data_IF_182066520391
#
_entry.id   IF_182066520391
#
_cell.length_a   1.000
_cell.length_b   1.000
_cell.length_c   1.000
_cell.angle_alpha   90.00
_cell.angle_beta   90.00
_cell.angle_gamma   90.00
#
_symmetry.space_group_name_H-M   'P 1'
#
loop_
_entity.id
_entity.type
_entity.pdbx_description
1 polymer ?
#
# COMPACT_ATOMS: atom_id res chain seq x y z
N UNK A 1 -8.60 -17.10 -49.96
CA UNK A 1 -7.46 -17.94 -49.52
C UNK A 1 -7.05 -19.24 -50.56
N UNK A 2 -6.29 -19.79 -50.41
CA UNK A 2 -5.93 -20.71 -51.15
C UNK A 2 -6.78 -21.93 -50.47
N UNK A 3 -6.86 -22.34 -49.54
CA UNK A 3 -7.70 -23.42 -48.95
C UNK A 3 -9.66 -23.17 -49.20
N UNK A 4 -9.91 -22.43 -49.64
CA UNK A 4 -11.37 -21.84 -50.15
C UNK A 4 -11.50 -22.03 -52.16
N UNK A 5 -10.46 -22.24 -52.18
CA UNK A 5 -10.14 -22.09 -53.92
C UNK A 5 -9.68 -23.93 -54.02
N UNK A 6 -9.20 -24.75 -52.97
CA UNK A 6 -9.35 -26.31 -52.80
C UNK A 6 -7.82 -26.87 -53.49
N UNK A 7 -7.35 -25.60 -53.59
CA UNK A 7 -5.70 -25.63 -53.88
C UNK A 7 -4.42 -26.31 -52.78
N UNK A 8 -5.12 -26.06 -51.65
CA UNK A 8 -3.96 -26.38 -50.36
C UNK A 8 -4.88 -27.95 -50.11
N UNK A 9 -4.44 -29.07 -50.06
CA UNK A 9 -4.58 -30.04 -48.95
C UNK A 9 -4.26 -30.01 -47.37
N UNK A 10 -5.39 -30.59 -46.96
CA UNK A 10 -5.75 -29.92 -45.44
C UNK A 10 -4.86 -30.31 -44.86
N UNK A 11 -4.22 -31.51 -45.01
CA UNK A 11 -2.96 -32.05 -44.46
C UNK A 11 -2.17 -31.29 -44.25
N UNK A 12 -1.42 -30.41 -45.27
CA UNK A 12 -0.55 -29.62 -45.16
C UNK A 12 -0.62 -28.54 -44.69
N UNK A 13 -1.69 -28.10 -44.75
CA UNK A 13 -2.99 -26.60 -43.74
C UNK A 13 -2.18 -26.43 -42.64
N UNK A 14 -2.50 -28.27 -41.66
CA UNK A 14 -2.59 -28.36 -40.22
C UNK A 14 -1.06 -28.88 -40.02
N UNK A 15 -0.35 -28.76 -41.13
CA UNK A 15 1.25 -29.49 -40.69
C UNK A 15 1.66 -27.82 -40.22
N UNK A 16 1.49 -26.55 -41.85
CA UNK A 16 1.69 -25.47 -41.55
C UNK A 16 1.31 -25.11 -39.87
N UNK A 17 -0.03 -25.28 -39.62
CA UNK A 17 -0.35 -24.15 -38.41
C UNK A 17 0.41 -24.85 -37.26
N UNK A 18 0.73 -26.35 -37.62
CA UNK A 18 1.03 -26.60 -36.01
C UNK A 18 2.61 -26.29 -36.22
N UNK A 19 3.43 -26.21 -37.05
CA UNK A 19 5.09 -25.57 -36.91
C UNK A 19 5.04 -24.13 -37.24
N UNK A 20 3.90 -23.31 -37.49
CA UNK A 20 4.09 -22.06 -36.86
C UNK A 20 3.73 -21.89 -35.80
N UNK A 21 2.76 -22.32 -34.92
CA UNK A 21 2.30 -22.76 -33.07
C UNK A 21 3.55 -23.05 -32.47
N UNK A 22 4.35 -23.79 -32.99
CA UNK A 22 5.57 -24.09 -32.57
C UNK A 22 6.87 -23.11 -32.65
N UNK A 23 6.79 -23.00 -33.67
CA UNK A 23 7.48 -21.33 -33.49
C UNK A 23 7.25 -20.32 -32.58
N UNK A 24 5.90 -20.22 -32.35
CA UNK A 24 5.29 -19.11 -31.59
C UNK A 24 5.28 -20.14 -30.33
N UNK A 25 5.28 -20.99 -30.08
CA UNK A 25 5.52 -21.22 -28.34
C UNK A 25 6.94 -21.19 -28.07
N UNK A 26 8.67 -21.75 -28.95
CA UNK A 26 9.58 -21.38 -28.93
C UNK A 26 10.08 -20.33 -28.48
N UNK A 27 9.62 -19.61 -29.21
CA UNK A 27 9.93 -17.75 -29.25
C UNK A 27 9.37 -17.43 -27.54
N UNK A 28 8.07 -17.45 -27.24
CA UNK A 28 7.19 -17.07 -26.16
C UNK A 28 8.67 -18.21 -25.24
N UNK A 29 8.78 -19.30 -25.15
CA UNK A 29 9.69 -19.87 -24.24
C UNK A 29 11.28 -19.31 -23.67
N UNK A 30 11.51 -19.09 -25.33
CA UNK A 30 12.69 -18.63 -25.47
C UNK A 30 12.98 -16.79 -25.04
N UNK A 31 11.85 -15.89 -24.75
CA UNK A 31 11.64 -14.98 -24.02
C UNK A 31 11.82 -15.28 -22.43
N UNK A 32 13.22 -15.52 -22.17
CA UNK A 32 13.65 -15.09 -20.51
C UNK A 32 13.28 -13.64 -20.14
N UNK A 33 12.99 -13.56 -18.78
CA UNK A 33 12.14 -12.34 -18.46
C UNK A 33 12.60 -11.15 -18.30
N UNK A 34 14.36 -11.03 -18.46
CA UNK A 34 14.91 -9.97 -18.98
C UNK A 34 14.83 -9.57 -20.49
N UNK A 35 14.57 -10.47 -21.17
CA UNK A 35 14.66 -10.39 -23.06
C UNK A 35 13.42 -9.72 -23.34
N UNK A 36 12.19 -9.55 -22.42
CA UNK A 36 11.28 -9.22 -23.05
C UNK A 36 11.89 -7.70 -23.58
N UNK A 37 11.11 -7.65 -25.03
CA UNK A 37 11.15 -6.25 -25.90
C UNK A 37 10.07 -5.44 -25.35
N UNK A 38 10.75 -3.99 -25.10
CA UNK A 38 9.55 -3.36 -24.68
C UNK A 38 10.34 -1.60 -24.50
N UNK A 39 9.45 -0.26 -24.56
CA UNK A 39 10.08 0.70 -24.46
C UNK A 39 10.39 0.89 -23.11
N UNK A 40 11.22 0.73 -22.27
CA UNK A 40 11.80 0.93 -20.99
C UNK A 40 12.47 1.99 -21.05
N UNK A 41 12.23 2.28 -19.15
CA UNK A 41 13.40 4.01 -19.20
C UNK A 41 15.04 3.48 -18.84
N UNK A 42 15.31 4.36 -19.13
CA UNK A 42 16.80 4.89 -18.36
C UNK A 42 16.87 5.34 -17.49
N UNK A 43 16.96 5.00 -16.38
CA UNK A 43 17.28 6.10 -15.05
C UNK A 43 18.45 7.56 -15.58
N UNK A 44 18.17 8.10 -14.87
CA UNK A 44 19.73 9.73 -14.73
C UNK A 44 20.25 9.53 -13.24
N UNK A 45 19.81 8.41 -12.51
CA UNK A 45 20.14 8.19 -11.19
C UNK A 45 20.88 7.38 -11.37
N UNK A 46 22.53 7.35 -11.09
CA UNK A 46 23.25 6.35 -10.97
C UNK A 46 23.32 5.11 -10.02
N UNK A 47 23.94 4.01 -10.51
CA UNK A 47 23.43 2.96 -9.53
C UNK A 47 24.42 2.94 -8.19
N UNK A 48 23.81 2.51 -7.27
CA UNK A 48 24.17 2.82 -5.44
C UNK A 48 25.13 2.25 -5.53
N UNK A 49 25.73 1.03 -6.01
CA UNK A 49 26.87 0.38 -5.94
C UNK A 49 27.90 0.78 -6.76
N UNK A 50 28.05 0.75 -8.20
CA UNK A 50 28.89 1.06 -8.81
C UNK A 50 28.85 2.66 -9.50
N UNK A 51 27.76 2.97 -9.37
CA UNK A 51 27.65 4.18 -10.09
C UNK A 51 27.36 4.19 -11.68
N UNK A 52 27.36 3.02 -11.98
CA UNK A 52 27.10 2.77 -13.19
C UNK A 52 25.42 3.41 -14.00
N UNK A 53 24.85 3.00 -15.20
CA UNK A 53 23.69 3.22 -15.68
C UNK A 53 23.27 2.01 -15.10
N UNK A 54 21.49 2.08 -14.86
CA UNK A 54 20.63 1.82 -14.27
C UNK A 54 19.07 1.58 -15.34
N UNK A 55 18.65 0.45 -16.17
CA UNK A 55 17.84 0.86 -16.71
C UNK A 55 16.91 -0.31 -16.21
N UNK A 56 15.66 0.07 -16.52
CA UNK A 56 14.05 -0.49 -16.75
C UNK A 56 14.42 -1.93 -17.48
N UNK A 57 13.45 -2.51 -16.36
CA UNK A 57 13.64 -4.16 -18.04
C UNK A 57 11.64 -4.45 -17.48
N UNK A 58 11.00 -5.55 -17.49
CA UNK A 58 10.11 -5.90 -17.93
C UNK A 58 9.33 -6.25 -16.09
N UNK A 59 10.35 -6.56 -15.15
CA UNK A 59 10.09 -6.25 -13.57
C UNK A 59 11.04 -5.90 -12.98
N UNK A 60 11.56 -5.58 -13.28
CA UNK A 60 13.18 -4.82 -12.60
C UNK A 60 13.45 -3.68 -12.94
N UNK A 61 14.44 -2.65 -12.29
CA UNK A 61 15.60 -1.95 -12.25
C UNK A 61 16.72 -2.77 -12.36
N UNK A 62 17.57 -2.73 -12.94
CA UNK A 62 18.69 -3.38 -13.20
C UNK A 62 20.49 -2.21 -13.65
N UNK A 63 20.96 -2.56 -12.76
CA UNK A 63 22.70 -1.77 -13.35
C UNK A 63 22.98 -2.60 -14.73
N UNK A 64 23.32 -1.76 -15.75
CA UNK A 64 24.42 -2.08 -16.72
C UNK A 64 25.58 -1.81 -16.75
N UNK A 65 26.09 -1.48 -15.73
CA UNK A 65 27.28 -1.03 -15.41
C UNK A 65 27.82 0.23 -16.02
N UNK A 66 29.37 0.54 -15.54
CA UNK A 66 29.21 1.94 -16.69
C UNK A 66 29.80 2.30 -18.02
N UNK A 67 29.29 0.65 -18.78
CA UNK A 67 29.55 0.57 -19.78
C UNK A 67 27.88 1.41 -20.97
N UNK A 68 27.07 0.74 -19.96
CA UNK A 68 25.61 0.94 -20.48
C UNK A 68 24.80 -0.69 -21.13
N UNK A 69 25.88 -1.55 -21.41
CA UNK A 69 25.98 -2.51 -21.95
C UNK A 69 25.84 -3.91 -21.70
N UNK A 70 25.81 -3.65 -19.99
CA UNK A 70 25.67 -4.95 -19.26
C UNK A 70 26.51 -5.55 -19.09
N UNK A 71 28.09 -4.73 -19.68
CA UNK A 71 29.30 -5.98 -19.56
C UNK A 71 30.20 -5.79 -18.17
N UNK A 72 29.67 -5.03 -17.72
CA UNK A 72 30.07 -4.43 -16.41
C UNK A 72 29.08 -4.21 -15.06
N UNK A 73 28.02 -5.00 -15.36
CA UNK A 73 27.02 -4.66 -14.51
C UNK A 73 27.40 -5.38 -13.02
N UNK A 74 27.33 -4.49 -12.04
CA UNK A 74 27.29 -4.95 -10.78
C UNK A 74 26.39 -5.47 -9.72
N UNK A 75 25.62 -6.53 -10.53
CA UNK A 75 24.42 -7.23 -10.39
C UNK A 75 23.41 -6.68 -9.44
N UNK A 76 23.62 -5.37 -9.37
CA UNK A 76 22.04 -4.28 -8.62
C UNK A 76 21.20 -4.64 -9.54
N UNK A 77 19.93 -4.66 -7.93
CA UNK A 77 18.54 -4.92 -9.09
C UNK A 77 17.69 -5.04 -8.15
N UNK A 78 16.49 -4.19 -8.26
CA UNK A 78 15.31 -3.79 -7.60
C UNK A 78 14.00 -4.10 -8.89
N UNK A 79 13.43 -4.87 -7.75
CA UNK A 79 11.38 -4.90 -8.18
C UNK A 79 10.88 -3.59 -7.90
N UNK A 80 10.45 -2.89 -9.55
CA UNK A 80 9.04 -2.28 -9.92
C UNK A 80 7.87 -2.22 -9.46
N UNK A 81 7.82 -3.31 -8.64
CA UNK A 81 6.54 -3.78 -7.97
C UNK A 81 6.31 -4.36 -6.60
N UNK A 82 7.05 -3.55 -5.83
CA UNK A 82 7.30 -3.59 -4.12
C UNK A 82 5.95 -3.65 -4.19
N UNK A 83 5.19 -4.39 -2.88
CA UNK A 83 4.28 -4.46 -1.74
C UNK A 83 3.25 -4.53 -3.00
N UNK A 84 2.99 -5.08 -4.32
CA UNK A 84 2.21 -4.84 -4.64
C UNK A 84 1.65 -3.47 -5.63
N UNK A 85 2.56 -2.87 -5.03
CA UNK A 85 2.40 -1.16 -5.99
C UNK A 85 3.74 -0.98 -6.67
N UNK A 86 3.13 -0.37 -8.11
CA UNK A 86 4.23 0.01 -8.82
C UNK A 86 5.10 1.41 -8.48
N UNK A 87 6.59 1.32 -8.95
CA UNK A 87 6.99 2.74 -8.54
C UNK A 87 6.59 3.61 -10.10
N UNK A 88 6.33 4.43 -9.60
CA UNK A 88 6.43 5.60 -10.57
C UNK A 88 7.82 6.40 -10.98
N UNK A 89 8.54 6.62 -12.12
CA UNK A 89 9.47 6.66 -12.72
C UNK A 89 10.36 7.79 -11.47
N UNK A 90 9.95 8.74 -11.54
CA UNK A 90 10.62 9.95 -10.36
C UNK A 90 10.37 9.47 -8.80
N UNK A 91 9.66 8.51 -8.78
CA UNK A 91 9.77 7.93 -7.24
C UNK A 91 11.59 6.98 -6.89
N UNK A 92 11.65 6.26 -8.05
CA UNK A 92 12.64 5.09 -8.14
C UNK A 92 13.82 6.33 -8.42
N UNK A 93 13.67 7.29 -9.06
CA UNK A 93 14.77 7.94 -9.36
C UNK A 93 15.52 8.60 -7.73
N UNK A 94 14.39 9.00 -7.15
CA UNK A 94 14.25 9.80 -5.77
C UNK A 94 15.03 8.71 -4.76
N UNK A 95 14.44 7.41 -4.74
CA UNK A 95 14.77 6.24 -4.09
C UNK A 95 16.19 5.98 -4.26
N UNK A 96 16.51 5.69 -5.36
CA UNK A 96 18.03 5.74 -6.14
C UNK A 96 19.21 6.69 -5.17
N UNK A 97 19.07 8.11 -5.56
CA UNK A 97 19.70 8.78 -4.82
C UNK A 97 20.08 8.72 -3.35
N UNK A 98 18.23 8.95 -2.90
CA UNK A 98 18.23 9.49 -1.70
C UNK A 98 18.44 8.35 -0.43
N UNK A 99 18.45 6.66 -0.87
CA UNK A 99 18.30 5.63 -0.43
C UNK A 99 17.37 5.48 0.52
N UNK A 100 16.26 6.09 0.43
CA UNK A 100 15.15 5.97 1.48
C UNK A 100 13.85 6.81 0.62
N UNK A 101 13.21 6.55 0.65
CA UNK A 101 11.66 6.60 -0.05
C UNK A 101 10.21 6.53 0.47
N UNK A 102 9.82 7.75 1.03
CA UNK A 102 8.14 7.52 1.82
C UNK A 102 8.20 8.47 2.96
N UNK A 103 7.22 8.56 3.82
CA UNK A 103 6.03 7.16 3.76
C UNK A 103 4.92 7.51 2.33
N UNK A 104 4.96 6.07 1.50
CA UNK A 104 4.31 5.91 0.49
C UNK A 104 3.17 4.97 0.70
N UNK A 105 2.08 5.67 -0.05
CA UNK A 105 0.66 4.64 0.32
C UNK A 105 0.16 3.52 -1.09
N UNK A 106 -0.37 2.56 -0.84
CA UNK A 106 -0.66 1.92 -1.60
C UNK A 106 -0.02 0.46 -2.16
N UNK A 107 0.61 0.15 -0.52
CA UNK A 107 0.96 -1.29 -0.75
C UNK A 107 -0.18 -1.96 -0.01
N UNK A 108 0.21 -3.34 -0.67
CA UNK A 108 -0.68 -4.53 -0.17
C UNK A 108 0.10 -5.68 0.68
N UNK A 109 -0.61 -5.68 1.85
CA UNK A 109 0.37 -7.26 2.72
C UNK A 109 0.64 -8.26 2.12
N UNK A 110 0.75 -9.41 2.84
CA UNK A 110 0.85 -10.73 2.25
C UNK A 110 -0.78 -11.22 1.72
N UNK A 111 -1.91 -10.64 3.16
CA UNK A 111 -2.73 -10.46 3.67
C UNK A 111 -4.06 -10.12 2.79
N UNK A 112 -3.39 -9.13 2.00
CA UNK A 112 -3.90 -7.71 0.75
C UNK A 112 -4.03 -6.79 1.58
N UNK A 113 -3.90 -6.46 2.88
CA UNK A 113 -4.31 -5.42 2.93
C UNK A 113 -3.37 -4.11 2.96
N UNK A 114 -4.49 -2.82 2.84
CA UNK A 114 -3.45 -1.92 2.41
C UNK A 114 -2.94 -1.11 3.57
N UNK A 115 -1.59 -0.48 3.31
CA UNK A 115 -0.72 0.24 4.50
C UNK A 115 -0.10 1.16 3.53
N UNK A 116 0.72 1.78 4.14
CA UNK A 116 1.60 3.21 3.95
C UNK A 116 3.28 2.67 4.52
N UNK A 117 3.92 2.79 4.09
CA UNK A 117 5.24 2.41 4.35
C UNK A 117 6.36 3.45 3.69
N UNK A 118 7.57 3.34 4.40
CA UNK A 118 9.07 3.86 3.78
C UNK A 118 9.76 2.54 3.65
N UNK A 119 9.96 3.08 2.32
CA UNK A 119 11.03 2.34 1.69
C UNK A 119 12.51 2.11 1.81
N UNK A 120 13.65 1.53 1.90
CA UNK A 120 15.32 1.63 2.23
C UNK A 120 16.02 0.85 1.33
N UNK A 121 16.55 1.48 0.83
CA UNK A 121 18.45 0.57 -0.10
C UNK A 121 18.85 0.08 1.16
N UNK A 122 19.16 -1.25 1.79
CA UNK A 122 19.56 -1.79 2.85
C UNK A 122 21.01 -2.70 2.38
N UNK A 123 22.13 -2.34 2.48
CA UNK A 123 23.30 -2.81 2.28
C UNK A 123 23.09 -4.41 2.81
N UNK A 124 23.42 -5.17 2.08
CA UNK A 124 23.36 -6.32 2.50
C UNK A 124 24.25 -7.21 1.96
N UNK A 125 25.18 -7.79 3.08
CA UNK A 125 26.49 -8.27 2.93
C UNK A 125 27.29 -10.09 2.78
N UNK A 126 25.91 -10.53 2.78
CA UNK A 126 25.74 -11.88 2.02
C UNK A 126 26.02 -11.74 0.53
N UNK A 127 24.72 -10.82 0.24
CA UNK A 127 24.88 -10.76 -1.70
C UNK A 127 25.99 -9.76 -2.07
N UNK A 128 26.89 -9.01 -0.85
CA UNK A 128 27.32 -7.62 -1.25
C UNK A 128 26.90 -6.60 -2.35
N UNK A 129 25.11 -6.38 -1.43
CA UNK A 129 24.83 -5.14 -2.77
C UNK A 129 23.28 -4.12 -1.92
N UNK A 130 22.60 -3.83 -2.85
CA UNK A 130 21.80 -3.04 -2.12
C UNK A 130 20.44 -4.00 -2.37
N UNK A 131 19.56 -4.25 -1.52
CA UNK A 131 18.41 -4.40 -1.10
C UNK A 131 17.00 -4.08 -0.67
N UNK A 132 16.19 -3.84 -1.64
CA UNK A 132 15.14 -2.78 -1.35
C UNK A 132 14.51 -3.82 -0.01
N UNK A 133 13.78 -3.01 1.14
CA UNK A 133 13.40 -3.37 2.03
C UNK A 133 12.45 -2.07 2.41
N UNK A 134 11.56 -2.81 3.22
CA UNK A 134 10.29 -1.75 3.82
C UNK A 134 10.50 -1.52 5.30
N UNK A 135 10.76 -0.21 6.01
CA UNK A 135 11.51 0.40 6.79
C UNK A 135 10.02 0.89 7.68
N UNK A 136 9.40 -0.91 8.39
CA UNK A 136 8.56 -0.58 9.28
C UNK A 136 8.65 0.94 10.41
N UNK A 137 10.12 0.92 10.76
CA UNK A 137 10.32 1.32 12.39
C UNK A 137 10.54 0.27 13.01
N UNK A 138 11.20 0.06 14.38
CA UNK A 138 11.28 -1.33 15.00
C UNK A 138 10.36 -1.27 15.91
N UNK A 139 8.95 -0.44 15.77
CA UNK A 139 7.78 -0.66 16.94
C UNK A 139 6.95 -1.52 16.00
N UNK A 140 6.66 -1.98 15.04
CA UNK A 140 6.16 -2.37 13.22
C UNK A 140 6.38 -3.78 13.39
N UNK A 141 7.52 -3.57 13.20
CA UNK A 141 8.28 -4.90 13.25
C UNK A 141 8.20 -6.27 14.11
N UNK A 142 7.39 -5.50 15.23
CA UNK A 142 7.21 -6.67 16.64
C UNK A 142 5.66 -6.72 16.17
N UNK A 143 5.08 -5.92 15.60
CA UNK A 143 3.20 -6.70 15.86
C UNK A 143 2.69 -6.92 14.70
N UNK A 144 3.29 -7.19 13.73
CA UNK A 144 2.50 -7.91 11.97
C UNK A 144 3.74 -8.87 11.93
N UNK A 145 3.05 -10.34 12.43
CA UNK A 145 3.51 -11.31 11.85
C UNK A 145 3.75 -11.55 10.46
N UNK A 146 4.21 -12.48 9.56
CA UNK A 146 4.88 -12.61 8.66
C UNK A 146 3.49 -13.54 7.62
N UNK A 147 2.53 -13.07 7.32
CA UNK A 147 1.69 -13.44 6.40
C UNK A 147 1.11 -15.09 6.73
N UNK A 148 1.37 -15.08 7.75
CA UNK A 148 0.60 -17.14 7.93
C UNK A 148 -1.15 -17.03 8.32
N UNK A 149 -1.76 -17.28 7.81
CA UNK A 149 -3.30 -17.58 8.12
C UNK A 149 -3.48 -17.41 9.82
N UNK A 150 -4.32 -16.12 9.86
CA UNK A 150 -4.72 -15.78 11.28
C UNK A 150 -5.37 -16.68 11.97
N UNK A 151 -4.90 -17.70 12.89
CA UNK A 151 -6.05 -18.73 13.36
C UNK A 151 -6.66 -17.98 14.76
N UNK A 152 -7.74 -18.03 14.63
CA UNK A 152 -8.56 -17.18 15.81
C UNK A 152 -9.25 -18.46 16.22
N UNK A 153 -9.05 -19.72 16.17
CA UNK A 153 -9.68 -21.02 16.76
C UNK A 153 -9.92 -20.87 18.68
N UNK A 154 -8.46 -20.55 18.97
CA UNK A 154 -8.40 -20.24 20.60
C UNK A 154 -8.68 -19.32 21.31
N UNK A 155 -9.13 -18.21 20.46
CA UNK A 155 -9.59 -16.62 21.08
C UNK A 155 -11.24 -16.68 21.36
N UNK A 156 -11.34 -15.99 22.18
CA UNK A 156 -12.68 -15.36 22.72
C UNK A 156 -13.48 -14.47 21.48
N UNK A 157 -14.65 -14.49 20.84
CA UNK A 157 -15.13 -13.40 20.28
C UNK A 157 -15.13 -12.12 21.09
N UNK A 158 -14.97 -10.77 20.68
CA UNK A 158 -15.18 -9.54 21.28
C UNK A 158 -16.35 -9.09 20.43
N UNK A 159 -17.35 -9.81 19.70
CA UNK A 159 -18.95 -9.33 19.07
C UNK A 159 -18.90 -9.53 17.87
N UNK A 160 -19.97 -8.86 17.41
CA UNK A 160 -20.37 -9.07 15.34
C UNK A 160 -19.63 -7.59 15.33
N UNK A 161 -19.30 -7.89 14.04
CA UNK A 161 -18.85 -6.66 13.21
C UNK A 161 -19.97 -5.90 12.29
N UNK A 162 -19.75 -4.65 12.77
CA UNK A 162 -21.02 -3.96 12.24
C UNK A 162 -21.63 -3.45 10.79
N UNK A 163 -19.83 -4.37 10.26
CA UNK A 163 -20.41 -3.97 8.46
C UNK A 163 -20.72 -5.14 8.07
N UNK A 164 -20.17 -6.55 8.98
CA UNK A 164 -20.53 -7.65 7.95
C UNK A 164 -20.79 -8.80 9.01
N UNK A 165 -21.16 -8.87 10.29
CA UNK A 165 -21.73 -9.61 11.08
C UNK A 165 -21.34 -10.55 11.06
N UNK A 166 -19.66 -10.39 10.96
CA UNK A 166 -18.82 -11.72 11.34
C UNK A 166 -18.26 -11.14 12.50
N UNK A 167 -17.15 -12.24 13.51
CA UNK A 167 -16.63 -12.41 14.41
C UNK A 167 -15.43 -11.29 14.48
N UNK A 168 -15.44 -10.67 15.71
CA UNK A 168 -14.26 -9.65 15.73
C UNK A 168 -13.64 -9.99 16.45
N UNK A 169 -11.92 -10.19 16.34
CA UNK A 169 -10.66 -10.84 17.06
C UNK A 169 -9.59 -9.98 17.87
N UNK A 170 -9.04 -10.24 18.84
CA UNK A 170 -7.54 -9.40 19.22
C UNK A 170 -6.59 -9.76 17.71
N UNK A 171 -6.08 -9.27 17.03
CA UNK A 171 -4.54 -9.53 16.17
C UNK A 171 -3.48 -8.55 16.13
N UNK A 172 -2.31 -8.92 16.86
CA UNK A 172 -1.45 -7.93 16.72
C UNK A 172 -1.89 -6.54 17.79
N UNK A 173 -1.35 -5.45 16.79
CA UNK A 173 -2.11 -3.95 17.64
C UNK A 173 -3.28 -3.31 17.29
N UNK A 174 -4.22 -4.63 16.73
CA UNK A 174 -5.71 -4.14 16.33
C UNK A 174 -6.44 -5.29 16.78
N UNK A 175 -8.36 -4.73 16.57
CA UNK A 175 -9.34 -5.67 16.75
C UNK A 175 -9.90 -5.56 15.19
N UNK A 176 -9.88 -7.00 14.81
CA UNK A 176 -10.24 -7.46 13.36
C UNK A 176 -11.16 -8.38 13.45
N UNK A 177 -12.03 -7.80 11.97
CA UNK A 177 -12.95 -8.60 12.25
C UNK A 177 -12.34 -10.02 11.40
N UNK A 178 -12.94 -11.13 11.51
CA UNK A 178 -12.51 -12.81 11.04
C UNK A 178 -12.61 -12.86 9.67
N UNK A 179 -13.43 -12.28 8.96
CA UNK A 179 -13.42 -11.89 7.48
C UNK A 179 -12.98 -10.79 6.53
N UNK A 180 -12.16 -10.27 7.59
CA UNK A 180 -11.11 -9.36 7.02
C UNK A 180 -9.63 -9.45 6.79
N UNK A 181 -9.17 -10.88 7.76
CA UNK A 181 -8.03 -11.44 7.90
C UNK A 181 -8.50 -12.57 6.64
N UNK A 182 -7.58 -13.39 6.28
CA UNK A 182 -7.16 -14.60 5.58
C UNK A 182 -6.94 -14.16 4.16
N UNK A 183 -7.33 -15.26 3.36
CA UNK A 183 -7.55 -15.75 1.97
C UNK A 183 -8.47 -15.12 0.71
N UNK A 184 -9.61 -15.16 1.21
CA UNK A 184 -11.14 -14.57 0.93
C UNK A 184 -11.20 -13.20 1.37
N UNK A 185 -10.71 -12.01 1.68
CA UNK A 185 -10.82 -11.17 2.29
C UNK A 185 -12.58 -10.37 1.73
N UNK A 186 -13.38 -10.40 2.42
CA UNK A 186 -14.66 -10.09 2.44
C UNK A 186 -15.04 -8.64 3.27
N UNK A 187 -14.64 -8.38 3.90
CA UNK A 187 -14.78 -7.23 4.89
C UNK A 187 -13.51 -6.49 5.20
N UNK A 188 -13.37 -5.40 5.66
CA UNK A 188 -12.26 -4.32 6.12
C UNK A 188 -12.43 -3.67 7.37
N UNK A 189 -13.29 -4.38 8.64
CA UNK A 189 -13.23 -3.70 9.63
C UNK A 189 -12.43 -4.08 10.41
N UNK A 190 -11.90 -2.98 10.95
CA UNK A 190 -10.05 -2.81 11.75
C UNK A 190 -10.66 -1.61 12.83
N UNK A 191 -10.04 -1.48 13.92
CA UNK A 191 -10.26 -0.49 14.72
C UNK A 191 -8.53 -1.14 15.95
N UNK A 192 -7.76 0.37 16.24
CA UNK A 192 -6.61 0.21 16.71
C UNK A 192 -6.67 -0.68 18.43
N UNK A 193 -6.06 -1.20 18.82
CA UNK A 193 -5.74 -1.48 20.42
C UNK A 193 -5.28 0.12 20.85
N UNK A 194 -4.66 1.06 20.39
CA UNK A 194 -4.27 2.24 20.83
C UNK A 194 -4.52 3.08 20.09
N UNK A 195 -5.45 4.82 20.20
CA UNK A 195 -5.96 5.39 19.51
C UNK A 195 -5.09 6.63 19.99
N UNK A 196 -4.66 7.86 19.60
CA UNK A 196 -4.02 9.03 19.79
C UNK A 196 -3.71 8.59 21.24
N UNK A 197 -2.60 7.43 21.76
CA UNK A 197 -1.85 7.11 22.99
C UNK A 197 -2.82 6.95 23.85
N UNK A 198 -4.08 6.62 23.53
CA UNK A 198 -5.14 5.91 24.69
C UNK A 198 -4.68 4.54 24.27
N UNK A 199 -4.87 3.42 25.19
CA UNK A 199 -5.25 2.15 25.37
C UNK A 199 -6.76 1.84 25.14
N UNK A 200 -7.09 1.47 24.56
CA UNK A 200 -8.43 0.81 24.21
C UNK A 200 -8.33 -0.28 24.74
N UNK A 201 -9.69 -0.84 25.94
CA UNK A 201 -9.84 -2.15 26.30
C UNK A 201 -10.54 -3.01 25.24
N UNK A 202 -10.51 -4.49 26.10
CA UNK A 202 -11.59 -5.01 25.18
C UNK A 202 -12.80 -5.07 25.42
N UNK A 203 -13.06 -4.61 26.48
CA UNK A 203 -14.48 -4.49 27.00
C UNK A 203 -15.46 -3.30 26.32
N UNK A 204 -14.13 -2.45 26.23
CA UNK A 204 -14.32 -1.56 25.42
C UNK A 204 -14.93 -1.42 23.77
N UNK A 205 -14.30 -2.62 23.43
CA UNK A 205 -14.39 -3.08 21.98
C UNK A 205 -15.99 -3.91 22.07
N UNK A 206 -16.05 -4.54 22.95
CA UNK A 206 -17.21 -5.23 22.81
C UNK A 206 -18.84 -4.78 23.06
N UNK A 207 -18.72 -3.40 23.94
CA UNK A 207 -19.37 -2.40 23.56
C UNK A 207 -19.76 -1.84 22.63
N UNK A 208 -18.32 -1.64 22.30
CA UNK A 208 -18.98 -0.38 20.64
C UNK A 208 -18.92 -0.97 19.32
N UNK A 209 -18.93 -2.62 19.26
CA UNK A 209 -19.70 -3.61 18.54
C UNK A 209 -21.00 -3.80 19.23
N UNK A 210 -21.50 -3.90 20.29
CA UNK A 210 -23.03 -4.29 20.82
C UNK A 210 -23.59 -3.12 20.64
N UNK A 211 -23.62 -2.15 21.15
CA UNK A 211 -24.17 -0.58 21.46
C UNK A 211 -23.39 0.55 20.71
N UNK A 212 -23.01 0.39 19.93
CA UNK A 212 -22.33 1.33 18.27
C UNK A 212 -21.51 2.18 18.78
N UNK A 213 -21.09 2.27 20.14
CA UNK A 213 -20.32 3.16 20.90
C UNK A 213 -19.65 2.65 22.16
N UNK A 214 -18.80 2.88 22.26
CA UNK A 214 -17.64 3.06 23.86
C UNK A 214 -18.22 3.60 24.82
N UNK A 215 -17.86 3.58 26.46
CA UNK A 215 -17.90 4.58 27.24
C UNK A 215 -17.09 6.10 26.59
N UNK A 216 -17.03 7.16 28.10
CA UNK A 216 -16.05 8.08 27.86
C UNK A 216 -14.66 7.40 27.89
N UNK A 217 -14.00 8.05 26.94
CA UNK A 217 -12.12 7.62 27.24
C UNK A 217 -11.90 9.05 27.38
N UNK A 218 -11.13 9.15 28.36
CA UNK A 218 -10.64 10.71 28.97
C UNK A 218 -8.72 10.79 28.60
N UNK A 219 -8.57 9.79 28.09
CA UNK A 219 -6.68 10.28 28.37
C UNK A 219 -6.43 10.45 26.79
N UNK A 220 -7.18 10.85 25.54
CA UNK A 220 -6.79 10.79 24.24
C UNK A 220 -6.10 11.96 24.42
N UNK A 221 -4.76 12.28 23.45
CA UNK A 221 -3.76 13.35 23.25
C UNK A 221 -4.20 13.57 22.10
N UNK A 222 -4.55 14.86 21.78
CA UNK A 222 -4.39 15.30 20.04
C UNK A 222 -3.12 15.73 19.58
N UNK A 223 -2.86 15.05 18.36
CA UNK A 223 -1.80 15.27 17.53
C UNK A 223 -1.40 16.58 17.33
N UNK A 224 -2.81 17.85 17.38
CA UNK A 224 -2.80 18.63 16.47
C UNK A 224 -2.48 20.04 17.45
N UNK A 225 -2.73 19.32 19.00
CA UNK A 225 -2.69 20.46 20.12
C UNK A 225 -1.83 20.24 21.31
N UNK A 226 -1.59 18.62 21.22
CA UNK A 226 -0.75 18.43 22.21
C UNK A 226 -1.76 18.48 23.67
N UNK A 227 -2.90 18.57 23.39
CA UNK A 227 -3.88 17.92 24.98
C UNK A 227 -4.33 17.18 25.28
N UNK A 228 -4.96 16.72 26.12
CA UNK A 228 -5.63 15.79 26.53
C UNK A 228 -6.91 16.34 26.43
N UNK A 229 -7.80 15.17 26.08
CA UNK A 229 -9.49 15.08 25.23
C UNK A 229 -10.11 13.86 25.49
N UNK A 230 -11.44 14.34 26.27
CA UNK A 230 -12.39 13.04 26.42
C UNK A 230 -13.48 12.65 25.21
N UNK A 231 -13.71 11.66 24.81
CA UNK A 231 -14.75 11.06 23.68
C UNK A 231 -14.93 9.88 23.61
N UNK A 232 -16.36 9.60 23.28
CA UNK A 232 -16.45 8.27 23.04
C UNK A 232 -15.93 8.06 21.44
N UNK A 233 -15.44 6.31 21.26
CA UNK A 233 -15.41 6.10 20.31
C UNK A 233 -16.97 5.55 19.71
N UNK A 234 -17.37 5.87 18.36
CA UNK A 234 -18.71 5.39 17.80
C UNK A 234 -18.30 5.04 16.47
N UNK A 235 -19.23 3.93 16.20
CA UNK A 235 -18.95 3.05 14.45
C UNK A 235 -19.84 4.35 13.88
N UNK A 236 -19.50 5.01 13.05
CA UNK A 236 -20.01 5.45 11.74
C UNK A 236 -20.50 4.61 10.50
N UNK A 237 -21.63 4.18 10.33
CA UNK A 237 -22.26 3.48 9.09
C UNK A 237 -22.11 3.48 7.87
N UNK A 238 -21.98 5.41 7.69
CA UNK A 238 -21.84 5.58 6.32
C UNK A 238 -20.15 6.20 6.27
N UNK A 239 -19.40 5.81 7.07
CA UNK A 239 -18.04 6.32 6.81
C UNK A 239 -17.32 4.43 6.97
N UNK A 240 -18.19 3.59 7.68
CA UNK A 240 -17.51 2.41 7.71
C UNK A 240 -16.56 2.41 8.65
N UNK A 241 -15.96 3.31 9.54
CA UNK A 241 -14.77 3.84 10.06
C UNK A 241 -15.59 3.83 11.89
N UNK A 242 -14.67 4.04 12.49
CA UNK A 242 -14.52 4.06 14.09
C UNK A 242 -14.41 5.57 14.03
N UNK A 243 -14.83 6.40 14.65
CA UNK A 243 -14.84 8.19 14.85
C UNK A 243 -15.31 8.63 16.59
N UNK A 244 -14.62 9.82 16.54
CA UNK A 244 -14.62 10.14 18.13
C UNK A 244 -16.13 10.95 18.10
N UNK A 245 -16.99 10.73 18.74
CA UNK A 245 -18.02 11.16 19.09
C UNK A 245 -17.78 12.18 20.87
N UNK A 246 -18.05 13.63 20.93
CA UNK A 246 -17.63 14.22 22.12
C UNK A 246 -19.37 14.57 22.43
N UNK A 247 -19.06 14.87 24.31
CA UNK A 247 -20.25 15.43 25.02
C UNK A 247 -20.40 16.72 24.39
N UNK A 248 -22.14 16.32 24.42
CA UNK A 248 -22.83 17.97 24.11
C UNK A 248 -22.09 19.12 25.12
N UNK A 249 -21.17 19.92 24.56
CA UNK A 249 -20.54 21.02 25.17
C UNK A 249 -22.30 21.60 26.26
N UNK A 250 -21.70 21.46 27.49
CA UNK A 250 -22.56 22.32 28.19
C UNK A 250 -22.12 23.48 28.07
N UNK A 251 -23.40 24.29 27.81
CA UNK A 251 -23.46 25.16 27.01
C UNK A 251 -22.87 26.56 27.58
N UNK A 252 -21.64 26.81 26.39
CA UNK A 252 -21.21 28.30 27.05
C UNK A 252 -21.63 29.32 26.32
N UNK A 253 -22.23 30.12 26.64
CA UNK A 253 -22.91 31.22 26.28
C UNK A 253 -21.79 31.99 24.79
N UNK A 254 -22.92 31.98 23.53
CA UNK A 254 -21.92 33.02 22.43
C UNK A 254 -21.21 33.51 23.32
N UNK A 255 -19.73 33.23 22.57
CA UNK A 255 -18.86 34.20 22.63
C UNK A 255 -18.87 35.08 21.41
N UNK A 256 -19.05 36.14 21.44
CA UNK A 256 -19.37 37.25 20.24
C UNK A 256 -17.97 36.89 19.27
N UNK A 257 -18.76 36.66 18.01
CA UNK A 257 -18.10 36.91 16.90
C UNK A 257 -16.84 38.07 16.51
N UNK A 258 -15.64 37.93 16.48
CA UNK A 258 -15.09 39.15 15.79
C UNK A 258 -15.63 39.93 14.03
N UNK A 259 -16.03 40.91 14.60
CA UNK A 259 -16.72 42.12 13.55
C UNK A 259 -15.92 41.58 12.05
N UNK A 260 -16.70 41.08 11.20
CA UNK A 260 -16.15 41.28 9.90
C UNK A 260 -15.48 42.28 9.66
N UNK A 261 -13.71 42.46 8.70
CA UNK A 261 -13.16 43.41 8.34
C UNK A 261 -13.66 43.49 6.92
N UNK A 262 -14.88 44.54 6.79
CA UNK A 262 -15.19 44.78 5.34
C UNK A 262 -13.79 45.14 3.90
N UNK A 263 -14.04 44.31 3.03
CA UNK A 263 -12.65 44.54 1.97
C UNK A 263 -13.28 45.68 1.70
N UNK A 264 -12.28 46.47 0.65
CA UNK A 264 -12.97 47.80 0.20
C UNK A 264 -12.75 47.42 -1.23
N UNK A 265 -14.12 48.25 -1.58
CA UNK A 265 -15.01 47.61 -2.86
C UNK A 265 -13.70 48.29 -4.07
N UNK A 266 -13.34 47.85 -4.92
CA UNK A 266 -12.54 47.96 -6.47
C UNK A 266 -13.03 49.36 -7.34
N UNK A 267 -12.76 49.97 -7.38
CA UNK A 267 -13.23 51.05 -8.12
C UNK A 267 -13.13 50.73 -9.67
N UNK A 268 -14.04 50.39 -10.22
CA UNK A 268 -14.14 50.33 -12.16
C UNK A 268 -13.12 51.98 -12.58
N UNK A 269 -12.35 51.12 -13.10
CA UNK A 269 -11.55 52.32 -14.22
C UNK A 269 -11.93 52.07 -15.60
N UNK A 270 -12.70 53.26 -15.95
CA UNK A 270 -13.38 53.58 -17.15
C UNK A 270 -11.79 53.82 -18.08
N UNK A 271 -11.68 53.57 -19.26
CA UNK A 271 -10.58 54.45 -20.60
C UNK A 271 -10.85 53.39 -22.05
N UNK A 272 -11.74 53.45 -22.79
CA UNK A 272 -11.30 55.31 -23.91
C UNK A 272 -10.52 54.26 -24.95
#
# INVERSE_FOLDING_TARGET
AQMEKGKLKREVFMAEIAAMTEKMVAKAKGYDRDTIPGDYATLKTPCPKCGGVVKENYRRFTCLGKHADGSDACGFSIGKIPGGRSFELNEVETFLRDKKIGPLEGFRSKAGWPFTAELALVYDEEIQNWKLEFDFGEDARKAEGDGEPVDFSGQNSLGACPKCAGHVYEHGANYVCERSVGETVTCDFKTGKVILTQPIEPAQVHKLLANGKTDLLENFVSNKTRRKFKAFLAYDKKEGKVIFEFEPRAGKPAGKAPPAKKAPARKAAAKG
#
